data_IF_518900620016
#
_entry.id   IF_518900620016
#
_cell.length_a   1.000
_cell.length_b   1.000
_cell.length_c   1.000
_cell.angle_alpha   90.00
_cell.angle_beta   90.00
_cell.angle_gamma   90.00
#
_symmetry.space_group_name_H-M   'P 1'
#
loop_
_entity.id
_entity.type
_entity.pdbx_description
1 polymer ?
#
# COMPACT_ATOMS: atom_id res chain seq x y z
N UNK A 1 18.89 -23.80 -13.93
CA UNK A 1 19.40 -23.40 -14.91
C UNK A 1 18.29 -23.64 -16.29
N UNK A 2 17.66 -24.75 -16.17
CA UNK A 2 16.80 -25.51 -16.99
C UNK A 2 15.32 -24.29 -17.14
N UNK A 3 14.63 -24.14 -16.35
CA UNK A 3 13.53 -23.28 -16.05
C UNK A 3 13.96 -21.61 -16.54
N UNK A 4 15.33 -21.28 -16.41
CA UNK A 4 15.50 -19.90 -16.31
C UNK A 4 15.90 -19.04 -17.78
N UNK A 5 16.34 -20.99 -18.54
CA UNK A 5 16.52 -21.01 -20.29
C UNK A 5 15.29 -20.10 -21.05
N UNK A 6 14.22 -19.58 -20.54
CA UNK A 6 12.77 -19.17 -20.65
C UNK A 6 12.86 -17.69 -20.83
N UNK A 7 14.08 -16.94 -19.83
CA UNK A 7 13.99 -15.60 -19.76
C UNK A 7 13.20 -14.74 -18.73
N UNK A 8 12.16 -15.77 -18.14
CA UNK A 8 10.84 -15.12 -18.01
C UNK A 8 11.29 -15.06 -16.09
N UNK A 9 12.06 -15.75 -15.60
CA UNK A 9 13.02 -15.91 -14.13
C UNK A 9 12.97 -16.80 -13.33
N UNK A 10 13.83 -16.94 -12.62
CA UNK A 10 13.91 -17.86 -11.20
C UNK A 10 14.24 -17.41 -10.07
N UNK A 11 13.30 -17.42 -9.26
CA UNK A 11 13.41 -17.06 -7.83
C UNK A 11 14.12 -18.21 -6.94
N UNK A 12 15.49 -18.13 -6.45
CA UNK A 12 15.90 -18.56 -5.25
C UNK A 12 15.87 -18.13 -4.24
N UNK A 13 14.49 -18.85 -3.09
CA UNK A 13 14.38 -18.26 -1.67
C UNK A 13 14.80 -18.95 -0.57
N UNK A 14 15.91 -18.15 -0.11
CA UNK A 14 16.50 -18.57 1.13
C UNK A 14 15.91 -18.30 2.54
N UNK A 15 16.21 -18.90 3.69
CA UNK A 15 16.12 -18.40 4.67
C UNK A 15 16.69 -17.09 5.37
N UNK A 16 17.79 -16.31 5.33
CA UNK A 16 18.54 -15.53 5.19
C UNK A 16 19.58 -14.95 4.31
N UNK A 17 19.67 -13.87 4.38
CA UNK A 17 20.63 -12.78 3.49
C UNK A 17 22.03 -13.45 3.39
N UNK A 18 22.57 -14.10 4.18
CA UNK A 18 23.96 -14.88 4.42
C UNK A 18 23.95 -15.61 3.56
N UNK A 19 22.98 -16.67 3.37
CA UNK A 19 22.84 -17.57 2.54
C UNK A 19 22.10 -17.41 1.39
N UNK A 20 21.03 -16.38 0.86
CA UNK A 20 21.09 -15.91 -0.13
C UNK A 20 22.62 -15.22 -1.01
N UNK A 21 23.35 -14.35 -0.49
CA UNK A 21 24.87 -13.97 -0.49
C UNK A 21 25.53 -15.00 -0.96
N UNK A 22 25.84 -15.76 -0.29
CA UNK A 22 26.68 -17.28 -0.15
C UNK A 22 26.46 -17.84 -1.31
N UNK A 23 25.22 -18.17 -1.87
CA UNK A 23 25.06 -19.29 -2.51
C UNK A 23 24.77 -18.71 -3.98
N UNK A 24 24.66 -17.51 -4.09
CA UNK A 24 24.69 -16.11 -5.29
C UNK A 24 25.90 -16.31 -5.90
N UNK A 25 27.28 -15.93 -4.65
CA UNK A 25 28.57 -16.01 -5.44
C UNK A 25 29.24 -17.50 -5.47
N UNK A 26 28.31 -18.57 -5.07
CA UNK A 26 28.88 -19.93 -4.99
C UNK A 26 28.29 -19.96 -6.64
N UNK A 27 27.08 -20.58 -6.57
CA UNK A 27 26.60 -20.78 -7.51
C UNK A 27 26.50 -19.88 -8.71
N UNK A 28 26.55 -18.67 -8.48
CA UNK A 28 26.38 -17.79 -9.92
C UNK A 28 27.41 -18.13 -10.67
N UNK A 29 29.09 -18.29 -10.23
CA UNK A 29 30.04 -18.41 -11.06
C UNK A 29 29.48 -19.75 -12.14
N UNK A 30 29.01 -21.16 -11.63
CA UNK A 30 28.55 -22.16 -12.69
C UNK A 30 27.72 -21.25 -13.62
N UNK A 31 26.31 -20.39 -12.97
CA UNK A 31 25.19 -20.11 -14.25
C UNK A 31 26.26 -19.24 -15.21
N UNK A 32 26.83 -18.18 -14.56
CA UNK A 32 27.57 -17.45 -15.29
C UNK A 32 28.45 -17.79 -16.65
N UNK A 33 29.33 -19.20 -16.21
CA UNK A 33 29.60 -19.41 -17.17
C UNK A 33 28.90 -20.01 -17.90
N UNK A 34 27.65 -20.39 -18.00
CA UNK A 34 26.95 -21.10 -18.81
C UNK A 34 25.99 -20.10 -19.56
N UNK A 35 26.60 -18.76 -19.48
CA UNK A 35 25.81 -17.42 -19.97
C UNK A 35 24.20 -16.76 -19.09
N UNK A 36 24.44 -17.59 -18.16
CA UNK A 36 22.71 -16.87 -17.45
C UNK A 36 23.66 -15.83 -16.53
N UNK A 37 22.34 -14.61 -15.96
CA UNK A 37 23.23 -13.33 -15.00
C UNK A 37 22.30 -14.21 -13.88
N UNK A 38 23.04 -13.51 -12.57
CA UNK A 38 22.14 -13.93 -11.59
C UNK A 38 22.32 -12.69 -10.82
N UNK A 39 21.06 -12.35 -10.13
CA UNK A 39 20.49 -11.18 -8.83
C UNK A 39 20.64 -11.88 -7.79
N UNK A 40 21.12 -11.22 -7.08
CA UNK A 40 20.39 -10.95 -5.12
C UNK A 40 19.92 -9.92 -4.51
N UNK A 41 18.88 -10.49 -3.51
CA UNK A 41 18.05 -9.33 -2.85
C UNK A 41 18.05 -9.84 -1.44
N UNK A 42 18.51 -8.40 -0.67
CA UNK A 42 19.10 -8.43 0.54
C UNK A 42 18.69 -7.31 0.82
N UNK A 43 18.82 -6.82 2.01
CA UNK A 43 18.54 -5.61 3.21
C UNK A 43 19.07 -4.93 3.22
N UNK A 44 18.61 -3.26 2.40
CA UNK A 44 19.17 -2.23 2.52
C UNK A 44 19.25 -1.72 0.78
N UNK A 45 19.31 -2.39 -0.46
CA UNK A 45 18.92 -2.52 -1.66
C UNK A 45 18.29 -1.04 -1.73
N UNK A 46 18.64 -0.62 -2.45
CA UNK A 46 17.81 0.17 -3.28
C UNK A 46 16.86 -0.24 -4.44
N UNK A 47 15.66 0.73 -4.39
CA UNK A 47 14.64 0.37 -6.03
C UNK A 47 15.58 0.21 -7.31
N UNK A 48 16.26 1.10 -7.59
CA UNK A 48 17.09 0.53 -8.88
C UNK A 48 17.71 -0.86 -8.65
N UNK A 49 18.49 -0.88 -7.79
CA UNK A 49 19.79 -2.79 -7.30
C UNK A 49 18.37 -3.22 -7.27
N UNK A 50 17.26 -3.44 -6.59
CA UNK A 50 15.97 -4.63 -7.41
C UNK A 50 16.18 -4.99 -8.03
N UNK A 51 15.35 -3.43 -9.11
CA UNK A 51 15.16 -3.72 -10.43
C UNK A 51 16.22 -4.82 -11.22
N UNK A 52 17.49 -3.98 -10.94
CA UNK A 52 18.61 -4.45 -11.80
C UNK A 52 18.54 -5.95 -11.23
N UNK A 53 18.64 -6.65 -10.35
CA UNK A 53 18.92 -7.62 -9.87
C UNK A 53 17.51 -8.84 -10.00
N UNK A 54 16.38 -8.30 -10.01
CA UNK A 54 14.90 -9.07 -11.20
C UNK A 54 15.42 -9.06 -12.28
N UNK A 55 15.82 -8.32 -12.77
CA UNK A 55 15.94 -8.31 -13.99
C UNK A 55 17.31 -9.47 -14.56
N UNK A 56 17.77 -10.24 -13.35
CA UNK A 56 18.60 -10.69 -14.08
C UNK A 56 18.09 -12.50 -14.24
N UNK A 57 18.61 -13.43 -14.55
CA UNK A 57 17.87 -14.30 -15.27
C UNK A 57 17.47 -15.51 -14.00
N UNK A 58 18.22 -15.47 -13.14
CA UNK A 58 18.27 -15.88 -11.52
C UNK A 58 18.01 -15.19 -10.49
N UNK A 59 17.34 -14.81 -9.61
CA UNK A 59 17.54 -13.97 -8.48
C UNK A 59 17.30 -14.69 -7.38
N UNK A 60 18.31 -14.86 -6.54
CA UNK A 60 18.37 -14.82 -5.19
C UNK A 60 17.96 -14.05 -3.98
N UNK A 61 17.24 -14.53 -3.20
CA UNK A 61 16.92 -13.89 -2.03
C UNK A 61 16.31 -14.45 -0.50
N UNK A 62 15.48 -13.61 0.13
CA UNK A 62 14.79 -13.82 1.57
C UNK A 62 13.45 -14.07 1.40
N UNK A 63 12.36 -15.10 1.87
CA UNK A 63 11.26 -14.80 1.32
C UNK A 63 10.54 -14.01 2.10
N UNK A 64 11.00 -12.78 2.78
CA UNK A 64 10.40 -11.49 3.44
C UNK A 64 11.21 -10.17 2.35
N UNK A 65 12.31 -10.26 1.84
CA UNK A 65 12.41 -9.56 0.86
C UNK A 65 11.70 -9.72 -0.46
N UNK A 66 11.39 -10.88 -1.07
CA UNK A 66 10.49 -10.95 -1.91
C UNK A 66 9.13 -10.29 -1.61
N UNK A 67 8.72 -10.87 -0.52
CA UNK A 67 7.20 -10.79 0.10
C UNK A 67 6.97 -9.07 -0.08
N UNK A 68 8.11 -8.42 0.49
CA UNK A 68 7.84 -7.24 1.16
C UNK A 68 8.08 -6.38 -0.63
N UNK A 69 8.86 -6.91 -1.42
CA UNK A 69 8.66 -5.90 -2.89
C UNK A 69 7.73 -6.14 -3.19
N UNK A 70 6.97 -7.67 -3.88
CA UNK A 70 5.75 -7.83 -3.95
C UNK A 70 4.76 -6.84 -3.47
N UNK A 71 4.72 -6.46 -1.76
CA UNK A 71 3.59 -5.33 -1.30
C UNK A 71 4.02 -4.35 -2.07
N UNK A 72 5.44 -3.75 -1.91
CA UNK A 72 5.89 -2.46 -2.09
C UNK A 72 5.36 -2.25 -3.60
N UNK A 73 5.56 -3.40 -4.51
CA UNK A 73 4.93 -2.69 -5.86
C UNK A 73 3.63 -2.79 -6.31
N UNK A 74 2.46 -2.99 -4.93
CA UNK A 74 1.20 -2.73 -5.54
C UNK A 74 0.87 -1.56 -4.73
N UNK A 75 1.44 -0.64 -4.10
CA UNK A 75 1.67 0.53 -3.44
C UNK A 75 2.00 1.40 -4.18
N UNK A 76 3.07 0.76 -5.46
CA UNK A 76 3.28 2.20 -6.69
C UNK A 76 2.20 3.12 -7.44
N UNK A 77 2.33 3.95 -7.20
CA UNK A 77 1.20 4.83 -8.63
C UNK A 77 2.06 4.82 -9.96
N UNK A 78 3.16 4.56 -10.68
CA UNK A 78 3.43 4.44 -11.52
C UNK A 78 4.08 2.92 -11.99
N UNK A 79 3.81 2.36 -12.89
CA UNK A 79 4.18 0.96 -13.20
C UNK A 79 5.63 0.81 -12.83
N UNK A 80 6.77 1.91 -14.10
CA UNK A 80 7.77 2.34 -13.91
C UNK A 80 8.57 2.36 -12.86
N UNK A 81 7.87 1.97 -11.42
CA UNK A 81 8.73 1.89 -9.90
C UNK A 81 8.31 1.17 -9.46
N UNK A 82 8.15 -0.26 -10.30
CA UNK A 82 7.93 -1.40 -9.73
C UNK A 82 9.11 -2.39 -9.88
N UNK A 83 9.90 -2.87 -8.81
CA UNK A 83 11.04 -3.78 -9.08
C UNK A 83 11.11 -4.85 -9.08
N UNK A 84 9.78 -5.89 -8.98
CA UNK A 84 9.76 -6.86 -9.66
C UNK A 84 9.41 -7.11 -10.78
N UNK A 85 9.61 -8.53 -11.86
CA UNK A 85 8.94 -8.68 -12.73
C UNK A 85 7.99 -9.68 -12.53
N UNK A 86 6.98 -10.29 -13.57
CA UNK A 86 5.99 -11.36 -13.50
C UNK A 86 6.56 -12.37 -12.89
N UNK A 87 5.83 -12.86 -12.00
CA UNK A 87 6.21 -14.10 -10.63
C UNK A 87 6.05 -15.48 -11.90
N UNK A 88 6.95 -15.98 -12.14
CA UNK A 88 7.03 -17.30 -13.09
C UNK A 88 7.46 -18.62 -12.71
N UNK A 89 8.75 -18.55 -12.31
CA UNK A 89 9.25 -20.05 -11.20
C UNK A 89 9.80 -19.79 -9.51
N UNK A 90 9.82 -20.22 -8.93
CA UNK A 90 10.36 -20.20 -7.33
C UNK A 90 10.53 -21.46 -6.68
N UNK A 91 11.90 -21.84 -6.07
CA UNK A 91 12.74 -22.46 -5.60
C UNK A 91 12.66 -22.55 -3.93
N UNK A 92 12.18 -23.26 -2.95
CA UNK A 92 12.75 -22.59 -1.80
C UNK A 92 13.29 -23.55 -1.02
N UNK A 93 14.38 -23.12 -0.48
CA UNK A 93 15.64 -24.10 0.06
C UNK A 93 14.84 -24.38 1.28
N UNK A 94 14.85 -25.00 2.46
CA UNK A 94 14.19 -24.99 3.59
C UNK A 94 12.77 -24.82 3.63
N UNK A 95 12.21 -25.65 2.71
CA UNK A 95 10.52 -25.43 2.41
C UNK A 95 9.87 -25.67 3.90
N UNK A 96 10.58 -26.57 4.67
CA UNK A 96 9.83 -26.76 5.85
C UNK A 96 9.82 -24.82 6.74
N UNK A 97 10.94 -24.77 6.67
CA UNK A 97 11.52 -22.93 7.64
C UNK A 97 10.42 -22.59 7.36
N UNK A 98 10.17 -22.65 6.02
CA UNK A 98 9.54 -20.57 5.15
C UNK A 98 7.93 -21.01 4.92
N UNK A 99 7.75 -22.58 4.86
CA UNK A 99 6.41 -22.40 4.23
C UNK A 99 4.98 -22.81 5.76
N UNK A 100 5.83 -23.33 6.49
CA UNK A 100 4.96 -23.90 7.42
C UNK A 100 5.93 -22.74 8.67
N UNK A 101 6.60 -22.44 9.07
CA UNK A 101 7.23 -22.06 10.47
C UNK A 101 6.70 -20.21 10.34
N UNK A 102 7.46 -19.97 8.86
CA UNK A 102 6.85 -18.77 9.08
C UNK A 102 6.12 -17.95 8.61
N UNK A 103 5.90 -18.80 7.62
CA UNK A 103 4.14 -18.45 7.19
C UNK A 103 3.08 -18.50 8.08
N UNK A 104 3.61 -18.77 9.57
CA UNK A 104 2.27 -18.15 10.88
C UNK A 104 1.73 -16.78 11.11
N UNK A 105 2.73 -15.68 10.10
CA UNK A 105 3.00 -14.36 10.53
C UNK A 105 3.05 -13.78 9.42
N UNK A 106 1.32 -12.67 9.15
CA UNK A 106 1.78 -12.85 7.71
C UNK A 106 2.95 -11.32 7.23
N UNK A 107 2.97 -11.04 6.27
CA UNK A 107 3.86 -9.63 6.00
C UNK A 107 3.14 -8.39 5.61
N UNK A 108 3.33 -7.41 6.64
CA UNK A 108 2.15 -6.00 6.68
C UNK A 108 3.34 -4.91 6.76
N UNK A 109 2.94 -3.98 5.73
CA UNK A 109 3.84 -2.62 6.12
C UNK A 109 2.68 -1.67 6.71
N UNK A 110 3.76 -1.72 8.11
CA UNK A 110 2.55 -0.18 8.45
C UNK A 110 2.91 1.00 8.25
N UNK A 111 2.58 1.93 7.98
CA UNK A 111 3.17 3.29 7.83
C UNK A 111 2.22 4.41 9.53
N UNK A 112 3.12 5.09 9.67
CA UNK A 112 2.71 5.80 10.74
C UNK A 112 1.30 6.89 9.80
N UNK A 113 0.27 6.67 10.58
CA UNK A 113 -1.22 7.23 9.99
C UNK A 113 -0.77 9.25 9.94
N UNK A 114 -0.92 9.72 8.78
CA UNK A 114 -0.87 11.13 8.52
C UNK A 114 -1.33 11.58 9.96
N UNK A 115 -1.26 13.14 10.84
CA UNK A 115 -1.29 13.17 11.47
C UNK A 115 -2.54 14.67 11.13
N UNK A 116 -3.65 14.37 11.04
CA UNK A 116 -4.57 15.66 9.97
C UNK A 116 -5.55 15.94 11.01
N UNK A 117 -4.83 15.81 12.40
CA UNK A 117 -6.22 16.02 13.16
C UNK A 117 -6.45 17.25 13.60
N UNK A 118 -5.46 18.14 12.81
CA UNK A 118 -6.25 20.06 12.49
C UNK A 118 -7.26 19.81 11.82
N UNK A 119 -7.42 18.86 10.55
CA UNK A 119 -8.11 19.11 9.20
C UNK A 119 -9.62 18.47 10.02
N UNK A 120 -9.64 17.63 10.63
CA UNK A 120 -10.75 17.10 11.45
C UNK A 120 -11.47 18.34 12.25
N UNK A 121 -10.66 18.98 13.07
CA UNK A 121 -11.28 19.95 13.59
C UNK A 121 -11.77 20.79 13.02
N UNK A 122 -11.51 21.49 11.35
CA UNK A 122 -11.82 22.37 10.92
C UNK A 122 -12.94 22.22 10.45
N UNK A 123 -13.10 20.94 9.71
CA UNK A 123 -14.09 20.11 8.90
C UNK A 123 -15.63 20.36 9.79
N UNK A 124 -15.25 19.72 11.42
CA UNK A 124 -16.49 19.72 12.77
C UNK A 124 -16.90 20.93 13.11
N UNK A 125 -15.79 21.94 12.68
CA UNK A 125 -16.52 23.35 13.26
C UNK A 125 -17.20 24.26 11.92
N UNK A 126 -16.88 23.85 10.43
CA UNK A 126 -17.84 23.95 9.24
C UNK A 126 -19.11 23.28 9.32
N UNK A 127 -18.97 21.53 9.86
CA UNK A 127 -20.18 21.78 9.70
C UNK A 127 -21.33 21.95 10.58
N UNK A 128 -21.11 21.98 11.74
CA UNK A 128 -21.74 22.87 12.89
C UNK A 128 -22.65 23.95 12.47
N UNK A 129 -21.78 24.47 11.29
CA UNK A 129 -22.48 26.09 11.13
C UNK A 129 -23.92 25.77 9.81
N UNK A 130 -23.80 24.51 9.16
CA UNK A 130 -24.62 24.18 8.20
C UNK A 130 -26.06 23.70 8.57
N UNK A 131 -27.07 24.37 8.04
CA UNK A 131 -28.79 24.06 8.38
C UNK A 131 -29.46 22.88 7.91
N UNK A 132 -29.99 22.43 8.89
CA UNK A 132 -30.48 20.86 8.10
C UNK A 132 -31.28 21.28 7.25
N UNK A 133 -31.69 20.26 6.45
CA UNK A 133 -33.11 20.43 4.99
C UNK A 133 -32.54 21.34 4.08
N UNK A 134 -31.65 22.23 4.44
CA UNK A 134 -31.15 23.11 3.35
C UNK A 134 -29.68 22.56 3.16
N UNK A 135 -28.80 22.73 3.78
CA UNK A 135 -27.24 22.54 2.95
C UNK A 135 -26.87 20.93 3.26
N UNK A 136 -27.53 20.09 4.27
CA UNK A 136 -27.36 18.73 4.21
C UNK A 136 -28.79 18.03 4.28
N UNK A 137 -28.72 16.97 3.93
CA UNK A 137 -29.72 16.07 4.00
C UNK A 137 -29.51 14.56 4.99
N UNK A 138 -30.11 14.33 5.52
CA UNK A 138 -30.03 13.10 6.14
C UNK A 138 -30.76 11.60 5.88
N UNK A 139 -30.19 10.60 5.75
CA UNK A 139 -30.79 9.60 5.10
C UNK A 139 -30.79 8.83 6.43
N UNK A 140 -32.47 8.43 6.69
CA UNK A 140 -31.91 7.54 8.39
C UNK A 140 -31.84 6.14 7.72
N UNK A 141 -32.59 5.48 6.93
CA UNK A 141 -32.61 4.50 6.21
C UNK A 141 -31.36 3.92 5.54
N UNK A 142 -30.16 4.68 4.61
CA UNK A 142 -29.18 4.49 4.55
C UNK A 142 -28.22 4.72 5.34
N UNK A 143 -28.67 5.09 6.64
CA UNK A 143 -27.26 5.84 7.93
C UNK A 143 -26.26 6.48 7.22
N UNK A 144 -26.59 7.72 6.35
CA UNK A 144 -26.04 8.61 5.23
C UNK A 144 -26.28 10.05 6.03
N UNK A 145 -25.69 10.67 5.57
CA UNK A 145 -25.72 12.24 5.44
C UNK A 145 -24.66 13.13 4.41
N UNK A 146 -25.13 13.64 3.75
CA UNK A 146 -25.02 14.21 2.26
C UNK A 146 -25.01 15.67 2.17
N UNK A 147 -23.96 16.02 1.52
CA UNK A 147 -24.62 17.75 1.37
C UNK A 147 -25.05 18.18 0.38
N UNK A 148 -26.19 18.96 -0.02
CA UNK A 148 -26.61 19.14 -0.93
C UNK A 148 -25.51 20.67 -1.46
N UNK A 149 -26.71 20.66 -2.47
CA UNK A 149 -25.99 22.06 -3.31
C UNK A 149 -25.59 22.96 -2.77
N UNK A 150 -26.10 23.64 -2.18
CA UNK A 150 -26.13 25.17 -1.09
C UNK A 150 -24.95 24.21 -0.13
N UNK A 151 -25.08 23.31 0.52
CA UNK A 151 -23.85 22.91 1.25
C UNK A 151 -22.72 22.74 0.53
N UNK A 152 -22.73 22.51 -0.80
CA UNK A 152 -21.74 22.86 -1.32
C UNK A 152 -20.90 23.80 -2.16
N UNK A 153 -21.73 24.96 -2.40
CA UNK A 153 -21.60 25.97 -2.32
C UNK A 153 -21.30 26.83 -1.27
N UNK A 154 -21.59 26.47 -0.10
CA UNK A 154 -20.96 27.05 1.18
C UNK A 154 -19.58 26.28 1.69
N UNK A 155 -19.30 25.34 1.25
CA UNK A 155 -18.03 24.46 1.35
C UNK A 155 -17.18 25.39 0.34
N UNK A 156 -17.41 25.08 -0.89
CA UNK A 156 -16.77 26.41 -2.15
C UNK A 156 -16.21 27.25 -0.85
N UNK A 157 -17.18 28.18 -0.66
CA UNK A 157 -16.59 29.52 -0.37
C UNK A 157 -15.88 29.83 1.00
N UNK A 158 -16.15 29.00 1.94
CA UNK A 158 -15.99 28.76 3.54
C UNK A 158 -14.06 28.49 3.04
N UNK A 159 -13.72 27.20 2.56
CA UNK A 159 -12.61 26.81 2.22
C UNK A 159 -11.88 27.78 0.99
N UNK A 160 -12.51 28.19 0.18
CA UNK A 160 -11.65 29.25 -0.95
C UNK A 160 -11.56 28.29 -2.11
N UNK A 161 -12.60 27.34 -2.79
CA UNK A 161 -12.41 27.04 -3.84
C UNK A 161 -13.04 26.41 -4.68
N UNK A 162 -12.40 26.26 -5.85
CA UNK A 162 -13.75 26.72 -7.01
C UNK A 162 -14.60 25.45 -7.11
N UNK A 163 -14.25 24.27 -7.59
CA UNK A 163 -15.06 23.72 -7.73
C UNK A 163 -15.20 22.10 -6.62
N UNK A 164 -15.51 22.06 -5.54
CA UNK A 164 -15.67 21.03 -4.29
C UNK A 164 -15.44 19.54 -5.05
N UNK A 165 -15.56 19.59 -6.50
CA UNK A 165 -16.00 17.93 -6.78
C UNK A 165 -14.73 17.48 -7.61
N UNK A 166 -13.60 18.49 -7.69
CA UNK A 166 -12.42 18.45 -8.27
C UNK A 166 -11.78 17.04 -7.41
N UNK A 167 -10.94 16.63 -8.14
CA UNK A 167 -10.01 15.62 -7.60
C UNK A 167 -9.24 16.10 -6.53
N UNK A 168 -8.73 16.88 -6.97
CA UNK A 168 -7.50 17.91 -5.60
C UNK A 168 -8.48 17.63 -4.33
N UNK A 169 -9.59 17.81 -4.41
CA UNK A 169 -10.06 18.27 -2.69
C UNK A 169 -10.76 16.90 -2.57
N UNK A 170 -10.41 15.57 -2.98
CA UNK A 170 -10.81 14.59 -2.40
C UNK A 170 -10.79 14.47 -0.88
N UNK A 171 -9.41 14.54 -0.64
CA UNK A 171 -9.01 14.50 0.90
C UNK A 171 -10.42 15.86 1.92
N UNK A 172 -10.40 17.05 1.59
CA UNK A 172 -11.72 17.69 2.00
C UNK A 172 -12.63 17.35 1.90
N UNK A 173 -13.10 16.52 1.12
CA UNK A 173 -14.46 16.27 0.60
C UNK A 173 -14.60 14.98 1.90
N UNK A 174 -13.78 14.06 1.97
CA UNK A 174 -13.38 13.13 2.82
C UNK A 174 -13.34 13.57 4.75
N UNK A 175 -13.11 14.49 4.82
CA UNK A 175 -13.40 15.19 6.28
C UNK A 175 -15.08 15.89 6.29
N UNK A 176 -14.97 16.15 5.34
CA UNK A 176 -16.63 16.97 5.67
C UNK A 176 -17.84 16.23 5.68
N UNK A 177 -17.48 15.09 4.85
CA UNK A 177 -18.14 13.84 5.20
C UNK A 177 -18.34 12.57 6.23
N UNK A 178 -16.83 12.96 6.73
CA UNK A 178 -16.75 12.42 8.16
C UNK A 178 -17.08 13.13 8.97
N UNK A 179 -17.31 14.54 9.05
CA UNK A 179 -17.57 15.41 10.12
C UNK A 179 -19.30 15.38 10.08
N UNK A 180 -19.59 15.50 9.14
CA UNK A 180 -21.67 15.46 9.19
C UNK A 180 -21.93 14.43 9.31
N UNK A 181 -21.22 12.85 8.78
CA UNK A 181 -21.47 11.83 9.48
C UNK A 181 -21.35 11.84 11.00
N UNK A 182 -20.31 11.83 11.86
CA UNK A 182 -20.03 12.28 13.45
C UNK A 182 -21.06 13.08 14.23
N UNK A 183 -21.38 14.36 13.14
CA UNK A 183 -22.26 15.30 14.42
C UNK A 183 -23.81 15.04 13.90
N UNK A 184 -24.31 14.17 13.09
CA UNK A 184 -25.79 14.40 12.67
C UNK A 184 -26.17 12.61 12.16
N UNK A 185 -25.23 11.84 11.70
CA UNK A 185 -25.88 10.21 11.62
C UNK A 185 -25.26 9.27 13.09
N UNK A 186 -24.42 9.78 14.05
CA UNK A 186 -23.98 9.39 15.27
C UNK A 186 -24.71 9.72 16.64
N UNK A 187 -25.02 9.47 17.37
CA UNK A 187 -25.65 9.60 18.45
C UNK A 187 -24.66 9.17 19.44
N UNK A 188 -24.43 9.52 20.49
CA UNK A 188 -23.73 9.37 21.83
C UNK A 188 -24.67 8.68 22.68
N UNK A 189 -24.21 7.72 23.42
CA UNK A 189 -24.87 6.52 24.30
C UNK A 189 -25.78 5.43 23.61
N UNK A 190 -25.22 5.91 22.21
CA UNK A 190 -26.64 4.49 20.97
C UNK A 190 -25.21 4.15 20.18
N UNK A 191 -24.64 5.01 19.42
CA UNK A 191 -24.23 4.39 18.52
C UNK A 191 -21.98 4.16 18.95
N UNK A 192 -21.73 5.32 20.00
CA UNK A 192 -20.61 5.24 20.75
C UNK A 192 -20.62 5.74 21.99
N UNK A 193 -19.96 5.80 22.91
CA UNK A 193 -19.30 5.97 24.28
C UNK A 193 -18.16 6.64 24.39
N UNK A 194 -18.07 8.28 25.07
CA UNK A 194 -16.59 8.44 25.53
C UNK A 194 -16.42 8.26 26.97
N UNK A 195 -15.24 7.32 26.87
CA UNK A 195 -14.63 6.74 28.47
C UNK A 195 -13.80 8.17 28.86
#
# INVERSE_FOLDING_TARGET
>A
YLNALTGEGVHLITVNDYLATRDVEWMGRLYNFLGLSTGCIVHGLTSEQRRAAYGADITYGTNNEFGFDYLRDNMVIYKEEKVQRKLNFAVVDEVDSILIDEARTPLIISGAGEKSTKFYNVADNFVKQLLAEKDYTIDEKANSVMLTDSGVEKAEKAFGIDNYADAEHLELQHYITQALKANYGMKIDKDYMVK
#
